data_IF_925918916134
#
_entry.id   IF_925918916134
#
_cell.length_a   1.000
_cell.length_b   1.000
_cell.length_c   1.000
_cell.angle_alpha   90.00
_cell.angle_beta   90.00
_cell.angle_gamma   90.00
#
_symmetry.space_group_name_H-M   'P 1'
#
loop_
_entity.id
_entity.type
_entity.pdbx_description
1 polymer ?
#
# COMPACT_ATOMS: atom_id res chain seq x y z
N UNK A 1 -10.01 -5.75 -28.33
CA UNK A 1 -9.24 -5.68 -26.99
C UNK A 1 -9.86 -6.92 -26.41
N UNK A 2 -9.57 -8.48 -25.96
CA UNK A 2 -10.15 -9.13 -25.24
C UNK A 2 -10.47 -8.90 -24.08
N UNK A 3 -11.76 -9.25 -23.30
CA UNK A 3 -11.92 -8.12 -21.77
C UNK A 3 -10.99 -9.32 -20.82
N UNK A 4 -10.51 -10.72 -21.09
CA UNK A 4 -9.74 -11.16 -20.12
C UNK A 4 -8.28 -10.67 -20.05
N UNK A 5 -7.77 -10.20 -21.19
CA UNK A 5 -6.39 -9.34 -21.49
C UNK A 5 -7.14 -8.19 -20.72
N UNK A 6 -8.12 -7.38 -21.29
CA UNK A 6 -8.00 -6.08 -20.64
C UNK A 6 -7.99 -6.33 -19.25
N UNK A 7 -8.51 -6.72 -18.65
CA UNK A 7 -8.38 -7.10 -16.93
C UNK A 7 -7.84 -7.52 -16.69
N UNK A 8 -6.95 -8.45 -17.22
CA UNK A 8 -4.91 -8.48 -16.51
C UNK A 8 -4.17 -7.69 -16.47
N UNK A 9 -4.13 -6.23 -18.21
CA UNK A 9 -3.82 -5.74 -18.08
C UNK A 9 -4.31 -4.62 -16.60
N UNK A 10 -5.07 -3.97 -16.59
CA UNK A 10 -5.99 -3.32 -15.82
C UNK A 10 -5.20 -3.74 -13.97
N UNK A 11 -5.02 -5.14 -13.94
CA UNK A 11 -4.78 -5.49 -12.40
C UNK A 11 -2.96 -5.28 -12.40
N UNK A 12 -2.28 -5.60 -13.67
CA UNK A 12 -1.33 -5.57 -13.98
C UNK A 12 -0.68 -3.48 -13.32
N UNK A 13 -1.59 -2.94 -14.43
CA UNK A 13 -1.10 -1.21 -14.45
C UNK A 13 -1.78 -0.87 -12.66
N UNK A 14 -2.96 -1.24 -12.28
CA UNK A 14 -3.35 -1.01 -10.85
C UNK A 14 -1.86 -1.16 -9.72
N UNK A 15 -1.54 -2.83 -9.80
CA UNK A 15 -0.16 -2.90 -9.06
C UNK A 15 1.14 -2.02 -9.35
N UNK A 16 1.56 -1.83 -10.46
CA UNK A 16 2.23 -1.06 -10.78
C UNK A 16 2.35 0.28 -10.66
N UNK A 17 1.12 1.53 -10.63
CA UNK A 17 0.63 2.19 -10.14
C UNK A 17 0.54 2.53 -8.62
N UNK A 18 0.15 1.36 -8.21
CA UNK A 18 -0.03 1.69 -6.44
C UNK A 18 1.48 1.56 -6.13
N UNK A 19 2.38 0.96 -6.36
CA UNK A 19 3.55 0.91 -6.06
C UNK A 19 4.62 1.96 -6.45
N UNK A 20 4.15 2.79 -7.70
CA UNK A 20 5.37 4.04 -7.66
C UNK A 20 4.44 5.25 -6.48
N UNK A 21 3.21 5.09 -6.42
CA UNK A 21 2.71 5.86 -5.54
C UNK A 21 3.55 5.60 -4.02
N UNK A 22 3.17 4.19 -3.46
CA UNK A 22 4.21 4.05 -2.49
C UNK A 22 5.72 4.07 -2.15
N UNK A 23 6.42 3.88 -3.37
CA UNK A 23 7.83 4.20 -3.39
C UNK A 23 8.32 5.40 -3.40
N UNK A 24 6.96 6.49 -4.02
CA UNK A 24 7.26 8.00 -3.71
C UNK A 24 6.77 8.37 -2.68
N UNK A 25 6.10 7.64 -1.71
CA UNK A 25 5.73 8.54 -0.44
C UNK A 25 7.02 7.90 0.53
N UNK A 26 7.28 6.62 0.05
CA UNK A 26 8.61 6.40 1.67
C UNK A 26 9.83 6.87 1.03
N UNK A 27 10.20 7.28 0.02
CA UNK A 27 11.26 8.36 -0.74
C UNK A 27 11.36 9.58 0.14
N UNK A 28 9.93 10.28 -0.09
CA UNK A 28 9.32 11.61 0.17
C UNK A 28 9.63 11.66 1.57
N UNK A 29 9.21 10.62 2.49
CA UNK A 29 8.96 10.74 3.98
C UNK A 29 10.14 11.21 4.85
N UNK A 30 11.14 10.72 4.48
CA UNK A 30 12.33 11.21 5.31
C UNK A 30 12.88 12.78 4.70
N UNK A 31 12.53 13.67 3.95
CA UNK A 31 12.68 14.87 4.07
C UNK A 31 11.58 15.86 4.95
N UNK A 32 10.72 15.45 4.94
CA UNK A 32 9.33 15.92 6.00
C UNK A 32 9.17 15.86 7.05
N UNK A 33 9.51 14.36 7.13
CA UNK A 33 9.83 13.92 8.39
C UNK A 33 10.97 13.33 8.97
N UNK A 34 11.90 13.74 9.66
CA UNK A 34 13.41 13.58 9.45
C UNK A 34 13.72 12.00 10.24
N UNK A 35 14.43 11.47 9.88
CA UNK A 35 14.63 10.18 10.76
C UNK A 35 14.90 10.22 11.88
N UNK A 36 15.09 9.85 13.30
CA UNK A 36 15.30 9.84 14.38
C UNK A 36 16.90 9.67 14.33
N UNK A 37 17.75 10.38 15.22
CA UNK A 37 19.12 10.26 15.59
C UNK A 37 19.72 8.96 15.87
N UNK A 38 20.82 8.90 15.09
CA UNK A 38 21.61 7.22 15.17
C UNK A 38 20.92 6.42 14.16
N UNK A 39 19.54 6.41 13.48
CA UNK A 39 18.84 5.54 12.38
C UNK A 39 19.49 5.93 10.92
N UNK A 40 19.62 4.01 10.97
CA UNK A 40 19.85 4.42 9.38
C UNK A 40 18.79 3.33 8.97
N UNK A 41 18.26 3.68 7.71
CA UNK A 41 17.56 2.65 6.68
C UNK A 41 18.36 2.17 5.60
N UNK A 42 19.28 2.18 5.28
CA UNK A 42 20.05 1.99 3.84
C UNK A 42 19.95 0.21 3.71
N UNK A 43 19.75 -0.46 4.75
CA UNK A 43 19.55 -1.55 4.73
C UNK A 43 18.83 -2.17 5.49
N UNK A 44 17.92 -3.38 5.12
CA UNK A 44 16.98 -3.84 5.64
C UNK A 44 16.95 -4.58 7.15
N UNK A 45 18.54 -5.24 7.60
CA UNK A 45 19.34 -5.33 8.86
C UNK A 45 19.21 -3.82 9.51
N UNK A 46 19.81 -2.57 9.31
CA UNK A 46 19.37 -1.72 9.79
C UNK A 46 18.28 -0.88 10.35
N UNK A 47 17.67 -0.67 9.05
CA UNK A 47 15.89 -0.58 9.10
C UNK A 47 15.43 -1.16 10.54
N UNK A 48 15.60 -2.72 10.56
CA UNK A 48 14.97 -3.66 11.87
C UNK A 48 15.81 -2.68 13.34
N UNK A 49 17.12 -2.95 12.96
CA UNK A 49 18.04 -2.57 14.18
C UNK A 49 16.91 -0.83 14.70
N UNK A 50 17.17 0.50 13.86
CA UNK A 50 16.48 1.64 13.87
C UNK A 50 15.22 1.53 14.73
N UNK A 51 14.40 0.92 14.19
CA UNK A 51 12.86 0.54 14.60
C UNK A 51 12.80 0.70 16.15
N UNK A 52 14.11 0.60 16.82
CA UNK A 52 13.76 1.13 18.52
C UNK A 52 13.68 2.39 18.77
N UNK A 53 14.56 3.27 17.58
CA UNK A 53 14.52 5.05 17.46
C UNK A 53 13.66 5.29 17.26
N UNK A 54 12.60 4.71 16.37
CA UNK A 54 11.34 5.70 15.87
C UNK A 54 10.45 5.73 16.66
N UNK A 55 9.97 7.08 16.65
CA UNK A 55 8.62 7.59 17.41
C UNK A 55 7.54 7.88 15.96
N UNK A 56 6.05 7.87 16.98
CA UNK A 56 5.04 7.66 16.13
C UNK A 56 5.24 8.47 14.56
N UNK A 57 5.92 9.82 14.77
CA UNK A 57 5.50 10.73 13.65
C UNK A 57 6.46 10.33 12.98
N UNK A 58 7.53 9.24 13.15
CA UNK A 58 8.21 8.42 11.68
C UNK A 58 7.34 7.68 10.77
N UNK A 59 6.26 6.80 11.73
CA UNK A 59 5.23 5.58 10.98
C UNK A 59 4.39 6.32 10.12
N UNK A 60 4.38 7.69 10.13
CA UNK A 60 3.44 8.28 9.37
C UNK A 60 3.49 8.07 7.76
N UNK A 61 5.06 8.20 7.37
CA UNK A 61 4.81 8.10 5.78
C UNK A 61 4.36 6.94 5.37
N UNK A 62 5.04 5.78 6.01
CA UNK A 62 5.18 4.24 5.73
C UNK A 62 3.76 4.24 5.47
N UNK A 63 3.30 4.21 6.89
CA UNK A 63 1.16 4.36 6.51
C UNK A 63 0.97 4.95 5.47
N UNK A 64 1.11 6.17 5.50
CA UNK A 64 0.40 6.92 4.18
C UNK A 64 0.99 6.41 2.61
N UNK A 65 1.77 5.70 2.99
CA UNK A 65 2.80 4.83 1.17
C UNK A 65 2.08 3.83 1.18
N UNK A 66 1.50 3.08 2.04
CA UNK A 66 0.88 2.17 2.10
C UNK A 66 -0.68 1.68 2.05
N UNK A 67 -1.39 2.77 2.35
CA UNK A 67 -2.85 3.18 2.53
C UNK A 67 -3.13 3.89 0.83
N UNK A 68 -2.67 4.91 0.58
CA UNK A 68 -2.75 5.60 -0.43
C UNK A 68 -1.77 5.09 -1.67
N UNK A 69 -0.88 4.12 -1.66
CA UNK A 69 -0.19 2.89 -2.33
C UNK A 69 -1.54 2.06 -2.99
N UNK A 70 -1.98 1.82 -2.09
CA UNK A 70 -3.28 0.64 -2.18
C UNK A 70 -4.42 1.21 -2.53
N UNK A 71 -5.04 2.09 -2.17
CA UNK A 71 -6.49 3.20 -2.65
C UNK A 71 -5.54 3.43 -4.23
N UNK A 72 -4.83 3.72 -4.96
CA UNK A 72 -4.39 4.40 -5.79
C UNK A 72 -4.69 3.12 -7.02
N UNK A 73 -3.78 2.22 -6.11
CA UNK A 73 -3.66 1.10 -7.05
C UNK A 73 -5.20 0.07 -7.76
N UNK A 74 -5.84 -0.29 -6.18
CA UNK A 74 -6.88 -0.73 -6.38
C UNK A 74 -7.77 0.28 -6.94
N UNK A 75 -8.36 1.62 -7.37
CA UNK A 75 -8.49 2.76 -8.17
C UNK A 75 -8.04 2.47 -9.47
N UNK A 76 -7.16 2.35 -9.87
CA UNK A 76 -6.38 1.96 -11.43
C UNK A 76 -7.17 0.64 -11.82
N UNK A 77 -6.67 -0.25 -10.97
CA UNK A 77 -7.26 -1.58 -11.54
C UNK A 77 -8.85 -2.07 -11.72
N UNK A 78 -9.44 -1.57 -10.65
CA UNK A 78 -11.19 -1.13 -11.14
C UNK A 78 -11.75 -0.24 -11.79
N UNK A 79 -10.64 0.84 -12.35
CA UNK A 79 -11.32 1.86 -13.56
C UNK A 79 -11.07 1.55 -14.54
N UNK A 80 -9.91 1.07 -14.80
CA UNK A 80 -9.21 0.26 -16.33
C UNK A 80 -10.40 -1.16 -16.90
N UNK A 81 -10.48 -2.19 -15.74
CA UNK A 81 -11.04 -3.55 -15.93
C UNK A 81 -12.58 -3.01 -16.75
N UNK A 82 -12.61 -4.21 -17.34
CA UNK A 82 -14.24 -4.00 -18.21
C UNK A 82 -15.50 -4.58 -17.29
N UNK A 83 -14.87 -5.52 -16.48
CA UNK A 83 -16.11 -6.68 -15.31
C UNK A 83 -15.10 -6.81 -14.13
N UNK A 84 -16.12 -7.61 -13.37
CA UNK A 84 -15.10 -7.47 -11.68
C UNK A 84 -14.45 -6.90 -10.83
N UNK A 85 -14.63 -5.42 -11.07
CA UNK A 85 -14.33 -4.00 -10.90
C UNK A 85 -13.70 -4.23 -9.74
N UNK A 86 -14.54 -4.79 -8.89
CA UNK A 86 -14.62 -4.16 -7.25
C UNK A 86 -13.71 -5.65 -6.68
N UNK A 87 -14.05 -6.96 -7.44
CA UNK A 87 -13.22 -8.49 -7.27
C UNK A 87 -11.22 -7.55 -7.33
N UNK A 88 -11.23 -6.94 -8.27
CA UNK A 88 -10.09 -6.50 -9.07
C UNK A 88 -9.40 -5.69 -7.68
N UNK A 89 -10.05 -4.64 -7.39
CA UNK A 89 -9.56 -3.71 -6.27
C UNK A 89 -9.68 -4.34 -5.20
N UNK A 90 -10.30 -5.28 -4.06
CA UNK A 90 -10.02 -5.90 -3.49
C UNK A 90 -8.94 -6.84 -3.67
N UNK A 91 -8.69 -7.64 -5.06
CA UNK A 91 -7.60 -8.17 -5.04
C UNK A 91 -5.80 -7.69 -5.18
N UNK A 92 -5.83 -6.06 -5.77
CA UNK A 92 -4.84 -5.48 -5.19
C UNK A 92 -5.04 -4.82 -3.22
N UNK A 93 -6.16 -4.78 -2.68
CA UNK A 93 -5.71 -4.83 -1.40
C UNK A 93 -5.45 -5.55 -0.81
N UNK A 94 -5.88 -7.06 -1.00
CA UNK A 94 -4.83 -8.53 -0.52
C UNK A 94 -3.67 -8.41 -0.96
N UNK A 95 -3.55 -8.22 -2.30
CA UNK A 95 -1.90 -8.44 -2.32
C UNK A 95 -0.71 -7.70 -1.65
N UNK A 96 -1.48 -6.55 -1.81
CA UNK A 96 -0.03 -5.13 -0.51
C UNK A 96 -0.53 -5.59 1.13
N UNK A 97 -1.46 -5.95 1.32
CA UNK A 97 -1.91 -6.84 2.67
C UNK A 97 -0.54 -7.94 2.85
N UNK A 98 -0.38 -9.06 1.32
CA UNK A 98 0.17 -9.57 2.30
C UNK A 98 1.37 -9.10 1.77
N UNK A 99 2.15 -8.12 1.57
CA UNK A 99 3.31 -7.23 1.26
C UNK A 99 3.56 -6.84 2.57
N UNK A 100 2.56 -6.27 3.31
CA UNK A 100 2.34 -5.39 4.40
C UNK A 100 2.42 -6.81 6.04
N UNK A 101 2.13 -7.59 5.37
CA UNK A 101 2.79 -8.94 6.60
C UNK A 101 4.01 -9.43 6.33
N UNK A 102 4.44 -9.34 5.14
CA UNK A 102 5.70 -10.03 4.81
C UNK A 102 7.10 -8.24 5.48
N UNK A 103 6.21 -7.27 5.10
CA UNK A 103 7.58 -6.45 5.50
C UNK A 103 7.22 -6.51 7.10
N UNK A 104 6.51 -6.36 7.94
CA UNK A 104 6.36 -6.64 9.35
C UNK A 104 6.99 -7.67 9.84
N UNK A 105 7.08 -8.73 9.25
CA UNK A 105 7.90 -10.18 9.88
C UNK A 105 9.34 -10.47 9.11
N UNK A 106 9.68 -9.19 8.41
CA UNK A 106 11.22 -8.67 8.48
C UNK A 106 11.82 -7.86 9.22
N UNK A 107 10.87 -6.71 9.28
CA UNK A 107 11.44 -5.55 9.67
C UNK A 107 10.77 -5.38 11.63
N UNK A 108 10.17 -5.94 11.63
CA UNK A 108 9.14 -5.94 13.22
C UNK A 108 8.63 -4.48 13.27
N UNK A 109 8.67 -4.14 14.66
CA UNK A 109 7.89 -2.69 14.87
C UNK A 109 6.87 -2.76 15.96
N UNK A 110 6.23 -1.85 16.16
CA UNK A 110 5.54 -1.50 17.64
C UNK A 110 4.22 -1.82 17.26
N UNK A 111 3.56 -2.69 18.25
CA UNK A 111 2.46 -3.78 17.77
C UNK A 111 1.55 -2.59 17.23
N UNK A 112 1.28 -1.76 18.25
CA UNK A 112 0.13 -0.06 17.70
C UNK A 112 0.11 0.10 16.42
N UNK A 113 1.32 0.12 15.79
CA UNK A 113 1.52 0.62 14.44
C UNK A 113 1.32 -0.96 13.20
N UNK A 114 1.71 -1.77 13.89
CA UNK A 114 1.29 -2.96 12.89
C UNK A 114 -0.13 -3.34 12.93
N UNK A 115 -0.64 -3.26 13.65
CA UNK A 115 -2.52 -3.85 14.08
C UNK A 115 -2.72 -2.40 13.09
N UNK A 116 -2.81 -0.93 13.37
CA UNK A 116 -3.60 0.00 12.57
C UNK A 116 -2.80 0.15 11.09
N UNK A 117 -1.58 -0.09 10.64
CA UNK A 117 -1.09 -0.41 9.17
C UNK A 117 -2.22 -1.71 8.81
N UNK A 118 -2.16 -3.30 8.93
CA UNK A 118 -2.71 -3.95 8.50
C UNK A 118 -4.36 -4.63 8.73
N UNK A 119 -4.70 -3.47 9.31
CA UNK A 119 -6.18 -3.10 9.32
C UNK A 119 -6.56 -2.23 8.69
N UNK A 120 -6.32 -0.98 8.29
CA UNK A 120 -6.61 0.26 7.84
C UNK A 120 -6.04 0.39 6.19
N UNK A 121 -4.65 0.08 6.05
CA UNK A 121 -3.84 0.54 5.11
C UNK A 121 -4.33 0.03 3.66
N UNK A 122 -4.68 -1.54 3.84
CA UNK A 122 -4.83 -2.10 2.62
C UNK A 122 -6.12 -2.73 2.66
N UNK A 123 -7.17 -3.73 3.04
CA UNK A 123 -8.59 -3.63 2.63
C UNK A 123 -9.58 -2.97 2.50
N UNK A 124 -9.37 -1.85 3.59
CA UNK A 124 -10.29 -0.79 3.33
C UNK A 124 -10.13 0.12 1.91
N UNK A 125 -8.67 0.66 2.44
CA UNK A 125 -8.19 1.09 1.02
C UNK A 125 -8.21 0.37 0.07
N UNK A 126 -8.35 -0.29 -0.45
CA UNK A 126 -8.86 -1.85 -1.37
C UNK A 126 -10.24 -1.48 -1.58
N UNK A 127 -11.25 -1.86 -0.91
CA UNK A 127 -12.46 -1.68 -1.35
C UNK A 127 -12.21 0.33 -1.30
N UNK A 128 -12.40 1.18 -0.91
CA UNK A 128 -12.41 2.29 -0.95
C UNK A 128 -11.93 2.99 -2.29
N UNK A 129 -10.73 2.43 -3.15
CA UNK A 129 -10.44 2.89 -4.66
C UNK A 129 -11.52 2.00 -5.28
N UNK A 130 -11.85 0.74 -5.10
CA UNK A 130 -12.99 0.50 -5.90
C UNK A 130 -14.39 0.81 -5.89
N UNK A 131 -14.73 1.52 -4.79
CA UNK A 131 -16.08 2.09 -4.72
C UNK A 131 -15.30 3.62 -5.52
N UNK A 132 -14.49 4.73 -5.64
CA UNK A 132 -13.80 5.22 -6.13
C UNK A 132 -13.72 5.30 -7.82
N UNK A 133 -13.67 4.18 -8.27
CA UNK A 133 -14.00 3.81 -9.97
C UNK A 133 -15.26 3.42 -10.02
N UNK A 134 -16.02 3.62 -9.24
CA UNK A 134 -17.57 3.13 -9.89
C UNK A 134 -17.65 1.53 -9.53
N UNK A 135 -16.88 0.63 -8.78
CA UNK A 135 -16.94 -0.75 -9.02
C UNK A 135 -18.62 -1.61 -7.94
N UNK A 136 -18.46 -0.39 -7.21
CA UNK A 136 -19.96 -0.33 -6.27
C UNK A 136 -21.74 -0.73 -7.53
N UNK A 137 -21.58 0.57 -8.46
CA UNK A 137 -22.26 0.57 -9.22
C UNK A 137 -23.04 -0.48 -10.13
N UNK A 138 -22.29 -1.28 -10.49
CA UNK A 138 -22.94 -2.62 -11.56
C UNK A 138 -23.63 -3.47 -10.59
N UNK A 139 -25.11 -2.69 -10.05
CA UNK A 139 -25.93 -4.63 -10.43
C UNK A 139 -26.39 -4.78 -11.92
#
# INVERSE_FOLDING_TARGET
MNPIVRNILAVIAGFIVGSLVNMGLVNIGPSIVPLPEGADVSTMETLRESMKLFTPVNFIFPFLAHALGTLVGAFVAAKLAVSHKMKFAIGIGVFFLLGGITAISMIGGPPWFNVTDLVLAYIPMGYLGGILAGGAARK
#
